data_IF_201488243400
#
_entry.id   IF_201488243400
#
_cell.length_a   1.000
_cell.length_b   1.000
_cell.length_c   1.000
_cell.angle_alpha   90.00
_cell.angle_beta   90.00
_cell.angle_gamma   90.00
#
_symmetry.space_group_name_H-M   'P 1'
#
loop_
_entity.id
_entity.type
_entity.pdbx_description
1 polymer ?
#
# COMPACT_ATOMS: atom_id res chain seq x y z
N UNK A 1 28.02 11.40 65.56
CA UNK A 1 28.34 11.61 64.06
C UNK A 1 28.25 10.48 63.55
N UNK A 2 26.95 9.46 64.08
CA UNK A 2 26.82 8.06 63.69
C UNK A 2 25.58 8.67 62.23
N UNK A 3 25.35 9.31 62.40
CA UNK A 3 23.77 9.30 61.30
C UNK A 3 24.14 10.22 59.68
N UNK A 4 25.99 10.67 59.59
CA UNK A 4 26.04 10.88 58.21
C UNK A 4 26.91 10.07 57.62
N UNK A 5 27.04 8.78 58.20
CA UNK A 5 27.81 7.58 57.38
C UNK A 5 26.39 6.68 56.91
N UNK A 6 25.34 6.80 57.49
CA UNK A 6 24.18 6.30 57.05
C UNK A 6 23.46 6.74 55.69
N UNK A 7 23.65 8.21 56.12
CA UNK A 7 22.90 8.91 54.17
C UNK A 7 23.80 8.71 53.16
N UNK A 8 25.27 9.06 53.50
CA UNK A 8 26.05 8.60 52.27
C UNK A 8 25.65 7.13 51.63
N UNK A 9 25.75 6.38 52.67
CA UNK A 9 25.52 4.80 52.27
C UNK A 9 24.19 4.35 51.44
N UNK A 10 22.81 5.78 52.01
CA UNK A 10 22.09 5.59 50.89
C UNK A 10 21.70 6.45 49.83
N UNK A 11 22.32 7.03 49.67
CA UNK A 11 23.18 7.84 48.52
C UNK A 11 23.65 7.20 47.66
N UNK A 12 24.67 6.69 47.71
CA UNK A 12 25.48 5.64 47.14
C UNK A 12 24.92 4.61 46.53
N UNK A 13 23.57 3.60 47.35
CA UNK A 13 23.41 2.92 46.90
C UNK A 13 21.71 3.40 45.58
N UNK A 14 21.19 4.68 45.92
CA UNK A 14 20.40 4.95 44.96
C UNK A 14 20.93 5.62 43.53
N UNK A 15 22.42 5.98 43.72
CA UNK A 15 23.14 6.75 42.41
C UNK A 15 23.65 5.35 41.96
N UNK A 16 23.95 4.06 42.42
CA UNK A 16 24.64 2.74 41.85
C UNK A 16 23.25 1.95 41.29
N UNK A 17 21.79 2.31 42.13
CA UNK A 17 20.50 1.91 41.35
C UNK A 17 20.00 2.93 40.18
N UNK A 18 20.09 3.69 40.75
CA UNK A 18 20.67 4.87 38.83
C UNK A 18 20.98 4.43 38.02
N UNK A 19 22.43 4.61 37.93
CA UNK A 19 23.43 3.64 36.95
C UNK A 19 22.85 2.31 36.51
N UNK A 20 22.14 1.59 37.29
CA UNK A 20 22.19 0.03 37.04
C UNK A 20 20.77 0.39 36.08
N UNK A 21 19.98 1.11 36.15
CA UNK A 21 18.61 1.32 35.60
C UNK A 21 19.34 1.93 34.15
N UNK A 22 19.98 2.86 33.91
CA UNK A 22 20.81 3.61 32.87
C UNK A 22 21.64 2.68 32.16
N UNK A 23 21.55 1.43 32.30
CA UNK A 23 22.04 0.97 31.43
C UNK A 23 20.56 0.79 30.09
N UNK A 24 21.10 1.50 29.40
CA UNK A 24 20.55 2.00 28.17
C UNK A 24 20.67 0.95 27.11
N UNK A 25 19.51 -0.39 27.39
CA UNK A 25 19.43 -1.04 26.05
C UNK A 25 20.07 0.09 24.82
N UNK A 26 21.41 -0.61 24.11
CA UNK A 26 21.22 0.38 23.58
C UNK A 26 19.99 0.64 22.13
N UNK A 27 19.36 1.08 21.59
CA UNK A 27 18.14 1.21 20.64
C UNK A 27 18.60 0.59 19.72
N UNK A 28 18.18 -1.07 20.17
CA UNK A 28 18.60 -1.72 18.16
C UNK A 28 17.56 -1.02 17.72
N UNK A 29 17.84 -0.10 16.56
CA UNK A 29 16.95 0.19 15.85
C UNK A 29 16.15 -0.99 15.14
N UNK A 30 15.42 -1.78 16.15
CA UNK A 30 14.17 -2.65 15.27
C UNK A 30 13.86 -1.75 14.13
N UNK A 31 14.95 -1.88 13.15
CA UNK A 31 14.24 -1.56 11.65
C UNK A 31 13.09 -2.67 11.63
N UNK A 32 12.07 -2.18 11.43
CA UNK A 32 10.80 -2.73 11.49
C UNK A 32 10.97 -3.53 10.04
N UNK A 33 11.12 -4.86 10.26
CA UNK A 33 11.56 -5.75 9.35
C UNK A 33 10.46 -5.80 7.69
N UNK A 34 9.50 -4.43 7.85
CA UNK A 34 8.24 -4.80 7.03
C UNK A 34 8.89 -3.13 5.99
N UNK A 35 8.56 -3.56 4.82
CA UNK A 35 8.48 -2.86 3.94
C UNK A 35 9.51 -2.98 3.11
N UNK A 36 8.60 -2.62 1.73
CA UNK A 36 9.89 -2.18 0.43
C UNK A 36 9.98 -1.00 0.32
N UNK A 37 10.27 -0.08 1.28
CA UNK A 37 11.23 0.98 1.01
C UNK A 37 11.65 1.13 -0.45
N UNK A 38 11.62 2.19 -1.16
CA UNK A 38 12.84 2.26 -2.39
C UNK A 38 12.43 1.22 -3.17
N UNK A 39 11.64 0.21 -3.41
CA UNK A 39 11.62 -1.14 -3.88
C UNK A 39 10.74 -1.01 -5.18
N UNK A 40 10.61 -0.89 -6.33
CA UNK A 40 9.42 -1.91 -7.18
C UNK A 40 9.69 -2.98 -7.75
N UNK A 41 8.85 -3.75 -7.71
CA UNK A 41 8.44 -4.98 -8.33
C UNK A 41 8.07 -5.30 -9.28
N UNK A 42 8.44 -6.16 -10.33
CA UNK A 42 8.21 -6.19 -11.80
C UNK A 42 7.96 -7.96 -12.18
N UNK A 43 6.85 -8.24 -12.57
CA UNK A 43 6.41 -9.44 -13.05
C UNK A 43 6.97 -9.70 -14.08
N UNK A 44 7.02 -11.23 -15.20
CA UNK A 44 7.23 -11.40 -16.17
C UNK A 44 8.70 -11.33 -16.47
N UNK A 45 9.64 -10.84 -15.53
CA UNK A 45 10.75 -11.02 -16.32
C UNK A 45 11.76 -12.26 -16.24
N UNK A 46 12.72 -12.10 -16.72
CA UNK A 46 13.50 -13.43 -17.40
C UNK A 46 13.75 -14.03 -16.08
N UNK A 47 13.47 -13.27 -14.66
CA UNK A 47 13.89 -14.66 -13.26
C UNK A 47 12.65 -14.46 -12.64
N UNK A 48 11.38 -14.25 -13.26
CA UNK A 48 10.56 -14.54 -12.51
C UNK A 48 9.79 -13.16 -12.04
N UNK A 49 10.73 -12.51 -10.99
CA UNK A 49 9.92 -11.10 -10.26
C UNK A 49 11.20 -10.38 -10.00
N UNK A 50 12.05 -9.61 -10.87
CA UNK A 50 12.66 -8.41 -10.65
C UNK A 50 12.36 -7.39 -9.39
N UNK A 51 13.37 -7.07 -8.60
CA UNK A 51 13.62 -6.17 -7.63
C UNK A 51 14.22 -4.62 -8.31
N UNK A 52 13.36 -3.58 -8.70
CA UNK A 52 14.18 -2.64 -8.93
C UNK A 52 14.21 -1.69 -7.35
N UNK A 53 15.52 -0.98 -7.39
CA UNK A 53 15.88 -0.32 -6.43
C UNK A 53 15.40 1.35 -6.89
N UNK A 54 14.83 2.40 -6.47
CA UNK A 54 14.48 3.18 -7.05
C UNK A 54 15.19 4.47 -6.88
N UNK A 55 16.05 4.36 -5.58
CA UNK A 55 16.95 5.07 -6.00
C UNK A 55 18.04 5.01 -6.50
N UNK A 56 18.74 3.63 -6.64
CA UNK A 56 19.75 3.72 -7.23
C UNK A 56 19.57 3.04 -8.80
N UNK A 57 18.30 3.26 -9.11
CA UNK A 57 17.39 2.72 -10.61
C UNK A 57 18.03 1.59 -11.44
N UNK A 58 18.21 0.74 -10.85
CA UNK A 58 18.76 -0.23 -11.32
C UNK A 58 18.26 -1.59 -10.71
N UNK A 59 18.41 -2.80 -11.12
CA UNK A 59 17.81 -4.05 -10.52
C UNK A 59 18.83 -4.56 -9.41
N UNK A 60 18.53 -5.21 -8.37
CA UNK A 60 18.95 -4.88 -7.18
C UNK A 60 18.96 -6.47 -6.71
N UNK A 61 17.89 -6.94 -6.99
CA UNK A 61 17.75 -8.78 -6.47
C UNK A 61 16.68 -9.06 -7.81
N UNK A 62 15.88 -10.77 -7.74
CA UNK A 62 15.11 -11.21 -8.58
C UNK A 62 14.67 -12.42 -7.64
N UNK A 63 13.38 -12.60 -7.37
CA UNK A 63 12.55 -13.83 -6.87
C UNK A 63 12.42 -14.88 -7.95
N UNK A 64 12.51 -16.16 -8.06
CA UNK A 64 12.66 -17.12 -9.14
C UNK A 64 11.07 -17.66 -8.38
N UNK A 65 10.30 -17.95 -9.66
CA UNK A 65 8.93 -18.63 -9.28
C UNK A 65 9.13 -19.78 -10.50
N UNK A 66 8.04 -20.37 -9.71
CA UNK A 66 7.98 -22.14 -10.46
C UNK A 66 7.07 -21.70 -11.63
N UNK A 67 6.19 -20.68 -11.68
CA UNK A 67 5.07 -20.51 -13.00
C UNK A 67 4.84 -19.26 -13.40
N UNK A 68 4.43 -19.04 -14.54
CA UNK A 68 3.98 -17.48 -14.96
C UNK A 68 3.30 -17.03 -14.02
N UNK A 69 4.21 -15.42 -14.15
CA UNK A 69 3.11 -14.30 -13.15
C UNK A 69 2.18 -13.77 -13.41
N UNK A 70 1.12 -13.17 -13.01
CA UNK A 70 0.58 -11.82 -13.99
C UNK A 70 0.13 -10.57 -13.63
N UNK A 71 -0.36 -10.89 -12.44
CA UNK A 71 -0.62 -9.96 -11.26
C UNK A 71 0.25 -9.83 -10.29
N UNK A 72 0.68 -8.87 -9.48
CA UNK A 72 1.65 -8.57 -8.12
C UNK A 72 0.37 -7.31 -7.46
N UNK A 73 0.58 -7.51 -6.23
CA UNK A 73 0.19 -6.63 -4.78
C UNK A 73 1.25 -6.38 -3.67
N UNK A 74 1.04 -5.08 -3.61
CA UNK A 74 2.38 -5.13 -2.19
C UNK A 74 1.26 -4.85 -1.34
N UNK A 75 1.54 -5.37 0.21
CA UNK A 75 0.63 -5.30 1.30
C UNK A 75 1.30 -3.33 1.79
N UNK A 76 -0.25 -3.07 2.35
CA UNK A 76 -0.09 -1.58 2.82
C UNK A 76 1.32 -1.59 3.79
N UNK A 77 1.71 -2.70 4.07
CA UNK A 77 2.78 -2.24 5.22
C UNK A 77 4.18 -2.62 4.67
N UNK A 78 4.23 -2.62 3.09
CA UNK A 78 5.38 -3.17 1.94
C UNK A 78 6.28 -4.71 2.46
N UNK A 79 5.48 -5.59 3.60
CA UNK A 79 6.20 -6.80 3.89
C UNK A 79 5.97 -7.82 3.56
N UNK A 80 4.87 -8.04 2.74
CA UNK A 80 4.00 -9.12 1.39
C UNK A 80 4.03 -8.45 0.14
N UNK A 81 4.21 -8.78 -0.55
CA UNK A 81 3.83 -9.44 -2.16
C UNK A 81 3.01 -10.44 -2.39
N UNK A 82 1.58 -10.11 -3.10
CA UNK A 82 1.18 -11.14 -3.22
C UNK A 82 0.85 -10.91 -4.98
N UNK A 83 1.06 -12.19 -5.70
CA UNK A 83 1.37 -12.54 -6.60
C UNK A 83 0.51 -13.32 -7.27
N UNK A 84 -0.34 -13.73 -8.45
CA UNK A 84 -1.37 -14.74 -8.71
C UNK A 84 -0.27 -15.55 -10.43
N UNK A 85 -0.94 -16.82 -10.26
CA UNK A 85 0.01 -17.77 -11.29
C UNK A 85 -1.31 -18.17 -12.12
N UNK A 86 -1.96 -17.87 -12.83
CA UNK A 86 -3.11 -18.43 -13.72
C UNK A 86 -3.07 -19.65 -14.00
N UNK A 87 -1.93 -19.98 -14.71
CA UNK A 87 -1.15 -21.55 -15.09
C UNK A 87 -1.59 -22.79 -13.84
N UNK A 88 -1.31 -22.22 -12.98
CA UNK A 88 -1.26 -23.25 -11.74
C UNK A 88 -2.34 -23.20 -10.97
N UNK A 89 -2.91 -22.40 -11.13
CA UNK A 89 -4.31 -21.51 -10.25
C UNK A 89 -4.26 -21.11 -8.68
N UNK A 90 -2.48 -20.54 -8.93
CA UNK A 90 -2.34 -20.52 -7.29
C UNK A 90 -2.41 -18.69 -7.16
N UNK A 91 -2.70 -18.24 -5.49
CA UNK A 91 -2.48 -16.81 -5.34
C UNK A 91 -1.16 -17.09 -4.11
N UNK A 92 -0.48 -16.95 -4.42
CA UNK A 92 1.07 -16.67 -3.53
C UNK A 92 1.35 -15.54 -2.64
N UNK A 93 1.73 -15.74 -1.02
CA UNK A 93 2.30 -14.62 -0.30
C UNK A 93 3.33 -14.84 -0.13
N UNK A 94 4.05 -13.46 -0.60
CA UNK A 94 5.61 -14.06 -0.40
C UNK A 94 6.09 -12.65 0.59
N UNK A 95 7.40 -13.36 1.37
CA UNK A 95 8.16 -11.75 2.06
C UNK A 95 8.75 -10.84 0.84
N UNK A 96 8.36 -9.85 0.60
CA UNK A 96 8.57 -8.34 0.18
C UNK A 96 10.04 -8.42 -0.03
N UNK A 97 10.86 -8.78 0.71
CA UNK A 97 12.43 -8.95 0.98
C UNK A 97 13.03 -9.90 0.22
N UNK A 98 12.40 -11.03 0.71
CA UNK A 98 13.38 -12.06 0.31
C UNK A 98 12.70 -12.67 -0.90
N UNK A 99 11.54 -13.12 -1.37
CA UNK A 99 10.99 -13.83 -2.12
C UNK A 99 9.98 -14.64 -1.71
N UNK A 100 11.18 -15.12 -0.17
CA UNK A 100 10.51 -16.70 0.66
C UNK A 100 8.87 -16.58 0.49
N UNK A 101 8.28 -17.75 -0.11
CA UNK A 101 6.75 -18.02 0.09
C UNK A 101 6.45 -18.04 1.36
N UNK A 102 5.04 -17.60 2.10
CA UNK A 102 4.79 -17.44 3.00
C UNK A 102 3.51 -18.53 2.93
N UNK A 103 2.75 -18.04 2.10
CA UNK A 103 1.55 -19.19 2.31
C UNK A 103 1.53 -19.16 0.44
N UNK A 104 0.33 -20.00 0.42
CA UNK A 104 -0.14 -20.34 -1.45
C UNK A 104 -1.60 -20.83 -0.93
N UNK A 105 -2.62 -20.02 -1.85
CA UNK A 105 -3.63 -20.49 -2.26
C UNK A 105 -4.30 -21.06 -3.34
N UNK A 106 -5.35 -22.29 -3.34
CA UNK A 106 -5.37 -22.53 -4.49
C UNK A 106 -6.79 -22.16 -5.26
N UNK A 107 -6.90 -21.18 -6.03
CA UNK A 107 -8.00 -20.52 -6.34
C UNK A 107 -8.73 -20.80 -7.91
N UNK A 108 -9.85 -20.77 -7.66
CA UNK A 108 -10.34 -21.20 -9.04
C UNK A 108 -10.37 -20.24 -9.83
N UNK A 109 -10.38 -20.42 -11.46
CA UNK A 109 -10.82 -19.50 -12.62
C UNK A 109 -9.60 -18.77 -13.03
N UNK A 110 -8.39 -19.31 -12.59
CA UNK A 110 -6.49 -19.14 -13.42
C UNK A 110 -6.84 -17.00 -12.88
N UNK A 111 -6.52 -17.22 -11.70
CA UNK A 111 -6.42 -15.79 -10.86
C UNK A 111 -4.98 -15.23 -11.25
N UNK A 112 -5.56 -13.94 -12.11
CA UNK A 112 -5.05 -12.90 -12.84
C UNK A 112 -5.18 -11.09 -12.51
N UNK A 113 -6.25 -11.40 -11.56
CA UNK A 113 -6.48 -9.82 -11.00
C UNK A 113 -6.30 -9.85 -9.40
N UNK A 114 -5.70 -8.57 -8.81
CA UNK A 114 -5.54 -8.65 -7.05
C UNK A 114 -6.63 -7.28 -6.88
N UNK A 115 -7.11 -7.41 -5.44
CA UNK A 115 -7.34 -5.63 -5.24
C UNK A 115 -7.83 -6.46 -3.68
N UNK A 116 -6.91 -5.17 -2.99
CA UNK A 116 -7.01 -5.32 -1.60
C UNK A 116 -8.13 -4.52 -0.86
N UNK A 117 -8.86 -4.69 -0.26
CA UNK A 117 -9.98 -3.51 0.81
C UNK A 117 -9.57 -3.68 2.46
N UNK A 118 -8.50 -2.42 2.31
CA UNK A 118 -7.75 -2.35 3.62
C UNK A 118 -9.05 -1.97 4.92
N UNK A 119 -10.08 -1.72 4.77
CA UNK A 119 -11.06 -1.53 5.88
C UNK A 119 -11.89 -3.14 5.81
N UNK A 120 -11.79 -3.89 4.93
CA UNK A 120 -12.45 -5.46 5.39
C UNK A 120 -11.39 -6.27 5.75
N UNK A 121 -9.97 -5.66 5.64
CA UNK A 121 -8.71 -6.50 5.60
C UNK A 121 -8.96 -8.00 4.65
N UNK A 122 -9.56 -7.55 3.60
CA UNK A 122 -9.48 -8.77 2.46
C UNK A 122 -8.98 -8.74 1.44
N UNK A 123 -8.15 -9.89 0.56
CA UNK A 123 -7.47 -9.64 -0.78
C UNK A 123 -8.69 -10.69 -2.05
N UNK A 124 -9.01 -9.66 -2.70
CA UNK A 124 -10.11 -10.46 -3.61
C UNK A 124 -9.06 -10.57 -4.94
N UNK A 125 -9.19 -11.68 -5.34
CA UNK A 125 -8.61 -12.05 -6.62
C UNK A 125 -9.67 -12.61 -7.43
N UNK A 126 -9.71 -12.93 -8.88
CA UNK A 126 -10.57 -13.22 -10.19
C UNK A 126 -9.42 -13.46 -10.90
N UNK A 127 -10.11 -14.22 -12.50
CA UNK A 127 -9.14 -13.89 -13.67
C UNK A 127 -10.25 -14.23 -14.62
N UNK A 128 -9.18 -14.46 -16.02
CA UNK A 128 -9.79 -15.87 -17.13
C UNK A 128 -10.08 -16.77 -16.50
N UNK A 129 -10.97 -17.48 -17.09
CA UNK A 129 -11.72 -18.55 -17.39
C UNK A 129 -12.52 -19.03 -15.85
N UNK A 130 -13.11 -18.23 -15.05
CA UNK A 130 -13.46 -17.76 -14.02
C UNK A 130 -14.66 -17.00 -14.02
N UNK A 131 -15.80 -17.52 -13.21
CA UNK A 131 -16.76 -16.72 -13.21
C UNK A 131 -16.75 -16.04 -11.44
N UNK A 132 -15.91 -15.75 -10.77
CA UNK A 132 -16.06 -15.77 -9.36
C UNK A 132 -14.89 -14.75 -9.12
N UNK A 133 -15.26 -13.86 -7.98
CA UNK A 133 -14.31 -13.14 -6.86
C UNK A 133 -14.10 -13.91 -6.06
N UNK A 134 -12.73 -14.54 -5.74
CA UNK A 134 -12.51 -15.39 -4.48
C UNK A 134 -11.87 -14.03 -3.43
N UNK A 135 -12.39 -14.41 -2.11
CA UNK A 135 -11.85 -13.53 -0.70
C UNK A 135 -10.58 -14.43 0.20
N UNK A 136 -9.64 -13.74 -0.15
CA UNK A 136 -8.70 -14.15 0.76
C UNK A 136 -8.49 -13.75 2.14
N UNK A 137 -7.80 -14.56 3.12
CA UNK A 137 -7.20 -13.50 4.23
C UNK A 137 -5.53 -13.30 3.90
N UNK A 138 -5.75 -12.30 4.30
CA UNK A 138 -4.06 -11.67 3.40
C UNK A 138 -2.75 -12.15 4.50
N UNK A 139 -3.41 -12.50 5.97
CA UNK A 139 -2.66 -12.73 6.69
C UNK A 139 -1.98 -14.45 6.41
N UNK A 140 -2.79 -14.95 5.64
CA UNK A 140 -2.77 -17.00 5.85
C UNK A 140 -2.97 -17.45 4.56
N UNK A 141 -3.37 -16.44 3.54
CA UNK A 141 -3.84 -17.00 2.66
C UNK A 141 -5.48 -18.02 2.37
N UNK A 142 -6.14 -17.64 3.80
CA UNK A 142 -7.04 -18.63 3.29
C UNK A 142 -8.48 -18.57 2.71
N UNK A 143 -8.84 -19.09 2.05
CA UNK A 143 -9.96 -18.77 1.54
C UNK A 143 -11.25 -18.60 2.42
N UNK A 144 -11.70 -17.41 2.41
CA UNK A 144 -12.77 -16.64 3.32
C UNK A 144 -14.19 -17.06 2.28
N UNK A 145 -14.46 -16.50 1.48
CA UNK A 145 -15.54 -17.07 0.29
C UNK A 145 -15.31 -17.09 -0.76
N UNK A 146 -16.09 -17.58 -1.45
CA UNK A 146 -16.17 -17.23 -3.09
C UNK A 146 -17.72 -16.54 -3.60
N UNK A 147 -17.66 -15.07 -4.30
CA UNK A 147 -18.96 -14.51 -5.01
C UNK A 147 -18.77 -14.61 -6.19
N UNK A 148 -19.44 -15.75 -6.89
CA UNK A 148 -20.24 -15.90 -8.04
C UNK A 148 -20.37 -14.84 -8.84
N UNK A 149 -20.22 -14.52 -9.74
CA UNK A 149 -20.91 -14.02 -10.96
C UNK A 149 -20.99 -14.65 -12.56
N UNK A 150 -22.25 -14.19 -13.28
CA UNK A 150 -22.67 -14.74 -14.54
C UNK A 150 -21.80 -14.31 -15.36
N UNK A 151 -20.68 -14.19 -15.44
CA UNK A 151 -19.89 -13.93 -16.65
C UNK A 151 -18.30 -13.84 -16.40
N UNK A 152 -17.14 -14.02 -17.24
CA UNK A 152 -16.17 -14.11 -17.17
C UNK A 152 -15.35 -12.25 -16.33
N UNK A 153 -14.67 -12.26 -15.42
CA UNK A 153 -14.42 -10.83 -14.67
C UNK A 153 -13.10 -10.63 -15.54
N UNK A 154 -12.83 -9.45 -15.92
CA UNK A 154 -11.52 -8.66 -16.54
C UNK A 154 -11.49 -7.64 -15.58
N UNK A 155 -11.68 -7.24 -14.30
CA UNK A 155 -11.10 -6.28 -13.65
C UNK A 155 -11.83 -6.47 -12.26
N UNK A 156 -11.04 -5.80 -11.22
CA UNK A 156 -11.33 -5.71 -9.87
C UNK A 156 -10.86 -4.32 -9.49
N UNK A 157 -11.46 -3.54 -8.33
CA UNK A 157 -11.10 -2.36 -8.01
C UNK A 157 -11.46 -2.48 -6.26
N UNK A 158 -10.96 -1.81 -5.30
CA UNK A 158 -12.08 -1.43 -4.34
C UNK A 158 -11.73 0.30 -4.16
N UNK A 159 -13.18 0.45 -3.89
CA UNK A 159 -13.39 1.83 -3.76
C UNK A 159 -13.66 2.46 -2.24
N UNK A 160 -13.34 2.91 -1.74
CA UNK A 160 -13.16 3.74 -0.09
C UNK A 160 -14.59 5.28 -0.69
N UNK A 161 -15.91 4.64 -0.12
CA UNK A 161 -16.33 6.52 -0.56
C UNK A 161 -17.14 6.84 0.97
N UNK A 162 -17.02 7.93 1.23
CA UNK A 162 -17.39 8.40 2.16
C UNK A 162 -18.96 8.53 2.43
N UNK A 163 -19.58 7.93 3.17
CA UNK A 163 -21.27 7.98 3.48
C UNK A 163 -22.05 8.47 3.93
N UNK A 164 -21.32 9.86 3.80
CA UNK A 164 -22.48 11.29 4.02
C UNK A 164 -22.28 11.48 5.61
N UNK A 165 -21.70 10.63 6.58
CA UNK A 165 -21.28 11.09 7.74
C UNK A 165 -19.86 11.33 8.37
N UNK A 166 -19.37 11.85 8.73
CA UNK A 166 -18.27 12.96 8.92
C UNK A 166 -17.42 11.26 9.56
N UNK A 167 -16.25 10.99 9.21
CA UNK A 167 -15.15 9.85 9.75
C UNK A 167 -15.81 8.31 9.41
N UNK A 168 -17.22 8.22 8.25
CA UNK A 168 -18.07 6.59 8.07
C UNK A 168 -17.29 7.03 6.77
N UNK A 169 -16.87 5.26 6.36
CA UNK A 169 -16.51 4.97 5.07
C UNK A 169 -17.17 3.89 4.97
N UNK A 170 -17.66 3.72 3.48
CA UNK A 170 -18.60 2.51 2.28
C UNK A 170 -17.21 1.91 2.14
N UNK A 171 -16.45 0.64 2.09
CA UNK A 171 -16.13 0.25 0.66
C UNK A 171 -16.73 -0.49 0.05
N UNK A 172 -16.73 -0.18 -1.35
CA UNK A 172 -17.24 -0.94 -2.57
C UNK A 172 -16.05 -1.64 -2.95
N UNK A 173 -16.53 -3.01 -3.61
CA UNK A 173 -15.68 -4.00 -4.47
C UNK A 173 -16.42 -3.37 -5.76
N UNK A 174 -15.95 -3.22 -6.69
CA UNK A 174 -15.86 -3.07 -8.34
C UNK A 174 -15.70 -4.25 -9.07
N UNK A 175 -16.32 -4.72 -9.38
CA UNK A 175 -16.27 -5.88 -10.68
C UNK A 175 -16.19 -5.52 -11.66
N UNK A 176 -15.42 -5.54 -13.00
CA UNK A 176 -16.06 -5.64 -14.21
C UNK A 176 -16.00 -7.12 -15.24
N UNK A 177 -16.61 -7.23 -15.35
CA UNK A 177 -17.65 -8.47 -15.86
C UNK A 177 -17.65 -8.24 -17.62
N UNK A 178 -18.04 -9.36 -18.46
CA UNK A 178 -18.25 -9.17 -19.42
C UNK A 178 -18.74 -7.82 -20.58
N UNK A 179 -19.54 -7.19 -19.75
CA UNK A 179 -20.50 -6.26 -20.18
C UNK A 179 -20.68 -5.32 -19.34
N UNK A 180 -20.67 -5.71 -17.91
CA UNK A 180 -21.18 -4.33 -17.21
C UNK A 180 -19.98 -4.37 -15.99
N UNK A 181 -20.09 -3.32 -14.84
CA UNK A 181 -19.58 -3.22 -13.88
C UNK A 181 -20.48 -3.35 -12.73
N UNK A 182 -19.98 -4.34 -11.91
CA UNK A 182 -20.79 -5.01 -10.81
C UNK A 182 -20.43 -4.48 -9.81
N UNK A 183 -21.04 -3.38 -8.52
CA UNK A 183 -20.80 -2.94 -7.15
C UNK A 183 -21.29 -3.63 -6.34
N UNK A 184 -20.25 -4.35 -5.47
CA UNK A 184 -20.84 -5.07 -3.97
C UNK A 184 -20.47 -4.23 -3.16
N UNK A 185 -21.49 -4.01 -1.97
CA UNK A 185 -21.22 -3.45 -0.57
C UNK A 185 -21.28 -4.50 0.42
N UNK A 186 -20.41 -5.27 1.62
CA UNK A 186 -20.56 -6.16 1.91
C UNK A 186 -21.21 -7.57 1.64
N UNK A 187 -20.50 -7.94 0.36
CA UNK A 187 -20.59 -9.04 -0.57
C UNK A 187 -21.96 -8.64 -1.53
N UNK A 188 -23.20 -7.60 -1.12
CA UNK A 188 -24.18 -7.77 -2.27
C UNK A 188 -24.27 -6.92 -3.14
N UNK A 189 -24.95 -7.29 -3.97
CA UNK A 189 -24.74 -6.43 -5.02
C UNK A 189 -26.06 -5.33 -4.85
N UNK A 190 -25.20 -4.03 -5.09
CA UNK A 190 -26.28 -3.09 -5.23
C UNK A 190 -25.89 -2.25 -6.25
N UNK A 191 -25.20 -2.57 -6.95
CA UNK A 191 -25.49 -1.74 -8.32
C UNK A 191 -24.98 -2.42 -9.60
N UNK A 192 -25.36 -2.15 -10.96
CA UNK A 192 -24.69 -2.83 -12.00
C UNK A 192 -24.60 -1.72 -13.93
N UNK A 193 -24.04 -1.40 -14.21
CA UNK A 193 -23.55 -0.61 -14.80
C UNK A 193 -23.30 -0.96 -16.14
N UNK A 194 -24.30 -1.04 -17.34
CA UNK A 194 -23.68 -1.62 -18.70
C UNK A 194 -22.45 -0.63 -18.61
N UNK A 195 -21.23 -0.94 -19.61
CA UNK A 195 -20.52 -0.48 -19.99
C UNK A 195 -20.02 -1.08 -21.44
N UNK A 196 -20.01 0.12 -22.70
CA UNK A 196 -20.10 -0.18 -24.34
C UNK A 196 -18.46 -0.75 -24.26
N UNK A 197 -18.50 -1.83 -24.85
CA UNK A 197 -17.19 -2.44 -25.61
C UNK A 197 -16.52 -3.09 -24.37
N UNK A 198 -17.38 -3.40 -23.14
CA UNK A 198 -17.08 -4.94 -22.05
C UNK A 198 -15.45 -3.77 -21.07
N UNK A 199 -16.30 -3.88 -20.40
CA UNK A 199 -15.04 -3.01 -19.17
C UNK A 199 -13.93 -4.06 -18.83
N UNK A 200 -12.67 -3.79 -18.68
CA UNK A 200 -11.38 -4.53 -18.44
C UNK A 200 -11.10 -3.64 -17.29
N UNK A 201 -10.19 -2.61 -17.67
CA UNK A 201 -8.94 -2.35 -16.02
C UNK A 201 -10.01 -1.35 -15.33
N UNK A 202 -9.85 -1.19 -14.29
CA UNK A 202 -10.21 0.17 -13.27
C UNK A 202 -9.41 0.60 -12.66
N UNK A 203 -9.25 1.65 -12.91
CA UNK A 203 -8.54 2.76 -11.88
C UNK A 203 -9.80 3.54 -11.01
N UNK A 204 -9.14 3.91 -9.75
CA UNK A 204 -10.07 4.62 -8.51
C UNK A 204 -8.75 5.84 -7.56
N UNK A 205 -9.02 6.92 -8.20
CA UNK A 205 -7.95 7.79 -7.68
C UNK A 205 -8.88 8.62 -6.73
N UNK A 206 -7.99 8.64 -5.76
CA UNK A 206 -8.77 9.48 -4.26
C UNK A 206 -9.48 10.77 -5.17
N UNK A 207 -11.15 10.84 -4.89
CA UNK A 207 -11.97 11.61 -5.37
C UNK A 207 -13.49 11.24 -5.54
N UNK A 208 -14.00 11.12 -6.47
CA UNK A 208 -15.61 10.83 -6.70
C UNK A 208 -15.10 9.93 -8.43
N UNK A 209 -14.32 10.15 -8.74
CA UNK A 209 -14.50 9.39 -9.94
C UNK A 209 -13.51 7.88 -10.64
N UNK A 210 -14.06 7.18 -10.84
CA UNK A 210 -13.49 6.07 -10.86
C UNK A 210 -13.07 5.93 -12.98
N UNK A 211 -11.80 5.67 -13.09
CA UNK A 211 -11.67 5.21 -14.98
C UNK A 211 -11.28 4.09 -15.48
N UNK A 212 -12.30 3.45 -16.92
CA UNK A 212 -12.73 2.53 -16.96
C UNK A 212 -11.92 2.00 -17.90
N UNK A 213 -11.35 1.52 -18.59
CA UNK A 213 -10.69 0.90 -19.59
C UNK A 213 -11.65 -0.43 -20.36
N UNK A 214 -12.04 -0.53 -21.89
CA UNK A 214 -12.79 -1.76 -22.29
C UNK A 214 -12.08 -2.47 -23.24
N UNK A 215 -12.12 -3.64 -23.40
CA UNK A 215 -11.42 -4.48 -24.45
C UNK A 215 -11.54 -4.01 -25.63
N UNK A 216 -12.49 -3.17 -26.31
CA UNK A 216 -12.71 -2.13 -27.72
C UNK A 216 -12.27 -1.32 -27.84
N UNK A 217 -11.07 -0.61 -26.36
CA UNK A 217 -10.61 0.42 -26.94
C UNK A 217 -11.12 1.33 -26.36
N UNK A 218 -11.67 2.05 -25.76
CA UNK A 218 -12.17 3.27 -24.94
C UNK A 218 -11.89 3.34 -23.47
N UNK A 219 -11.41 4.53 -23.12
CA UNK A 219 -11.63 4.86 -21.87
C UNK A 219 -12.99 5.52 -21.53
N UNK A 220 -13.25 5.18 -20.23
CA UNK A 220 -14.90 5.62 -19.82
C UNK A 220 -14.01 6.54 -18.25
N UNK A 221 -14.72 7.40 -17.84
CA UNK A 221 -15.03 8.22 -16.26
C UNK A 221 -16.80 7.59 -16.06
N UNK A 222 -16.82 7.04 -14.62
CA UNK A 222 -17.97 6.89 -13.71
C UNK A 222 -17.58 7.31 -12.61
N UNK A 223 -18.68 7.86 -12.70
CA UNK A 223 -19.13 8.81 -11.04
C UNK A 223 -19.28 7.85 -10.25
N UNK A 224 -18.53 7.84 -8.53
CA UNK A 224 -18.96 6.66 -8.17
C UNK A 224 -20.16 7.04 -6.99
N UNK A 225 -20.59 8.14 -7.04
CA UNK A 225 -21.43 8.49 -6.33
C UNK A 225 -23.04 8.20 -7.35
N UNK A 226 -23.14 8.60 -7.95
CA UNK A 226 -24.31 8.50 -9.17
C UNK A 226 -24.40 7.39 -9.68
N UNK A 227 -23.15 6.74 -10.31
CA UNK A 227 -22.58 5.10 -10.95
C UNK A 227 -23.24 5.60 -12.15
N UNK A 228 -22.99 6.61 -12.60
CA UNK A 228 -23.55 7.73 -13.60
C UNK A 228 -22.29 7.00 -14.78
N UNK A 229 -22.22 6.29 -15.98
CA UNK A 229 -21.26 6.79 -17.11
C UNK A 229 -20.88 7.91 -18.17
N UNK A 230 -19.63 8.31 -18.44
CA UNK A 230 -19.78 9.76 -19.13
C UNK A 230 -19.86 9.08 -20.45
N UNK A 231 -19.71 9.99 -21.52
CA UNK A 231 -19.26 9.69 -22.92
C UNK A 231 -18.18 8.94 -23.14
N UNK A 232 -17.34 8.48 -23.83
CA UNK A 232 -16.02 7.95 -23.85
C UNK A 232 -15.07 9.32 -24.31
N UNK A 233 -14.30 9.21 -23.36
CA UNK A 233 -13.36 10.06 -23.09
C UNK A 233 -11.94 9.58 -24.21
N UNK A 234 -11.59 8.50 -24.19
CA UNK A 234 -10.79 8.47 -25.57
C UNK A 234 -11.14 7.11 -26.03
N UNK A 235 -10.91 6.54 -27.53
CA UNK A 235 -11.51 5.74 -28.38
C UNK A 235 -10.24 5.10 -29.46
N UNK A 236 -10.13 4.19 -29.72
CA UNK A 236 -9.71 3.50 -30.83
C UNK A 236 -7.77 2.84 -30.34
N UNK A 237 -7.88 3.20 -28.78
CA UNK A 237 -6.28 2.58 -27.87
C UNK A 237 -6.77 0.64 -27.80
N UNK A 238 -5.46 0.44 -27.28
CA UNK A 238 -5.36 -0.87 -26.81
C UNK A 238 -4.86 -0.64 -24.87
N UNK A 239 -5.51 -0.71 -23.90
CA UNK A 239 -5.27 -0.19 -22.84
C UNK A 239 -4.35 -1.72 -21.49
N UNK A 240 -3.74 -0.84 -21.09
CA UNK A 240 -2.79 -1.76 -19.98
C UNK A 240 -3.20 -1.34 -18.60
N UNK A 241 -3.40 -2.32 -17.69
CA UNK A 241 -3.27 -1.35 -16.06
C UNK A 241 -2.97 -0.29 -16.13
N UNK A 242 -4.13 0.56 -15.50
CA UNK A 242 -3.35 1.97 -15.18
C UNK A 242 -3.35 2.29 -13.32
N UNK A 243 -2.37 3.49 -13.29
CA UNK A 243 -2.20 4.00 -12.36
C UNK A 243 -2.30 4.69 -11.88
N UNK A 244 -2.47 5.79 -10.80
CA UNK A 244 -2.85 6.83 -10.23
C UNK A 244 -1.78 7.82 -9.43
N UNK A 245 -1.94 9.15 -9.74
CA UNK A 245 -0.71 9.80 -8.32
C UNK A 245 -1.65 10.08 -7.87
N UNK A 246 -1.57 9.43 -6.74
CA UNK A 246 -2.27 10.04 -5.10
C UNK A 246 -2.60 11.62 -5.12
N UNK A 247 -1.18 12.54 -5.45
CA UNK A 247 -1.46 13.61 -4.40
C UNK A 247 -1.79 14.65 -6.05
N UNK A 248 -2.00 14.72 -7.22
CA UNK A 248 -2.78 14.93 -7.90
C UNK A 248 -4.07 14.78 -8.66
N UNK A 249 -4.60 12.95 -8.16
CA UNK A 249 -5.36 12.06 -8.25
C UNK A 249 -5.69 12.36 -10.68
N UNK A 250 -4.55 12.69 -11.00
CA UNK A 250 -4.05 11.83 -12.49
C UNK A 250 -4.13 10.84 -12.80
N UNK A 251 -4.33 9.92 -14.01
CA UNK A 251 -4.52 9.23 -13.90
C UNK A 251 -3.62 8.52 -15.04
N UNK A 252 -2.87 7.33 -14.96
CA UNK A 252 -1.72 7.08 -16.13
C UNK A 252 -2.47 6.26 -16.95
N UNK A 253 -2.71 5.93 -17.97
CA UNK A 253 -3.22 5.12 -18.74
C UNK A 253 -2.21 3.92 -19.99
N UNK A 254 -1.92 3.27 -20.25
CA UNK A 254 -0.75 2.51 -20.80
C UNK A 254 -1.64 2.37 -22.55
N UNK A 255 -1.55 3.42 -23.36
CA UNK A 255 -1.60 2.93 -24.50
C UNK A 255 -1.13 2.17 -25.17
N UNK A 256 -1.05 0.62 -25.60
CA UNK A 256 -0.35 -0.11 -26.11
C UNK A 256 -0.54 0.22 -27.58
N UNK A 257 -1.26 0.58 -28.27
CA UNK A 257 -1.72 0.13 -29.70
C UNK A 257 -0.75 1.85 -30.07
N UNK A 258 -0.51 2.61 -29.44
CA UNK A 258 -0.48 4.19 -29.74
C UNK A 258 1.14 4.25 -29.57
N UNK A 259 1.59 3.30 -28.38
CA UNK A 259 3.02 2.76 -27.38
C UNK A 259 3.42 4.23 -26.62
N UNK A 260 2.35 4.87 -26.05
CA UNK A 260 2.25 5.76 -25.03
C UNK A 260 1.47 5.81 -24.03
N UNK A 261 2.08 6.45 -22.80
CA UNK A 261 0.77 6.89 -21.93
C UNK A 261 0.34 8.00 -21.86
N UNK A 262 -1.00 7.64 -21.86
CA UNK A 262 -2.12 9.26 -21.75
C UNK A 262 -2.09 9.20 -20.07
N UNK A 263 -2.59 10.63 -19.63
CA UNK A 263 -2.13 10.97 -18.80
C UNK A 263 -3.99 12.11 -18.84
N UNK A 264 -4.86 11.52 -17.97
CA UNK A 264 -6.13 12.68 -17.45
C UNK A 264 -5.86 12.82 -16.54
N UNK A 265 -6.13 14.30 -16.34
CA UNK A 265 -6.37 15.07 -15.01
C UNK A 265 -7.93 14.87 -14.31
N UNK A 266 -7.70 15.16 -13.16
CA UNK A 266 -9.05 14.36 -12.30
C UNK A 266 -10.44 14.89 -13.01
N UNK A 267 -11.46 14.43 -12.72
CA UNK A 267 -12.50 15.34 -13.16
C UNK A 267 -13.60 15.40 -11.66
N UNK A 268 -14.28 16.79 -11.64
CA UNK A 268 -14.73 16.70 -10.69
C UNK A 268 -16.28 16.99 -10.47
N UNK A 269 -17.35 15.87 -10.03
CA UNK A 269 -18.57 16.29 -9.74
C UNK A 269 -19.12 17.53 -10.37
N UNK A 270 -19.98 17.46 -11.59
CA UNK A 270 -20.32 18.56 -12.11
C UNK A 270 -19.66 19.65 -12.60
N UNK A 271 -18.49 18.56 -13.45
CA UNK A 271 -18.10 19.05 -14.80
C UNK A 271 -18.97 19.28 -15.96
N UNK A 272 -18.87 20.23 -16.33
CA UNK A 272 -19.90 20.57 -17.72
C UNK A 272 -19.28 19.99 -18.65
N UNK A 273 -17.93 20.02 -19.24
CA UNK A 273 -17.23 20.10 -19.99
C UNK A 273 -16.04 18.76 -19.62
N UNK A 274 -16.50 17.30 -19.99
CA UNK A 274 -15.85 16.25 -20.00
C UNK A 274 -14.69 16.21 -21.59
N UNK A 275 -13.15 16.01 -21.04
CA UNK A 275 -12.41 15.30 -21.79
C UNK A 275 -12.81 14.62 -22.98
N UNK A 276 -12.01 15.19 -24.56
CA UNK A 276 -12.39 14.35 -25.38
C UNK A 276 -10.69 13.91 -25.70
N UNK A 277 -9.61 14.41 -25.18
CA UNK A 277 -8.48 13.86 -25.53
C UNK A 277 -8.00 13.76 -24.07
N UNK A 278 -6.42 13.07 -24.40
CA UNK A 278 -5.58 13.07 -22.84
C UNK A 278 -5.26 14.80 -22.70
N UNK A 279 -4.92 14.76 -21.38
CA UNK A 279 -4.22 15.76 -21.20
C UNK A 279 -2.75 16.25 -21.46
N UNK A 280 -2.16 14.78 -21.91
CA UNK A 280 -1.10 14.68 -21.97
C UNK A 280 -0.76 13.68 -22.49
N UNK A 281 0.06 13.12 -23.80
CA UNK A 281 0.32 11.99 -24.04
C UNK A 281 1.94 11.59 -23.81
N UNK A 282 2.68 10.76 -23.50
CA UNK A 282 4.08 10.51 -23.07
C UNK A 282 4.38 9.29 -24.18
N UNK A 283 4.89 9.81 -24.98
CA UNK A 283 5.38 8.24 -26.07
C UNK A 283 6.70 7.44 -25.94
N UNK A 284 6.93 6.46 -25.96
CA UNK A 284 7.31 5.49 -25.53
C UNK A 284 8.31 4.57 -26.93
N UNK A 285 9.39 4.09 -26.82
CA UNK A 285 10.11 3.55 -27.52
C UNK A 285 9.54 2.25 -27.96
N UNK A 286 8.78 1.96 -26.90
CA UNK A 286 8.32 0.21 -27.09
C UNK A 286 6.76 0.24 -26.38
N UNK A 287 5.69 -0.73 -26.07
CA UNK A 287 4.79 -1.12 -26.23
C UNK A 287 4.69 -0.95 -24.62
N UNK A 288 4.39 -0.08 -23.97
CA UNK A 288 3.74 -0.23 -22.79
C UNK A 288 3.01 -1.27 -22.25
N UNK A 289 3.16 -2.02 -20.72
CA UNK A 289 2.26 -3.00 -20.74
C UNK A 289 1.30 -2.39 -19.48
N UNK A 290 1.87 -1.85 -18.70
CA UNK A 290 1.47 -1.49 -17.20
C UNK A 290 2.45 -0.67 -16.69
N UNK A 291 1.41 0.45 -15.65
CA UNK A 291 2.69 1.62 -14.99
C UNK A 291 2.35 1.21 -13.35
N UNK A 292 3.20 1.50 -12.80
CA UNK A 292 3.51 2.07 -11.44
C UNK A 292 3.59 3.31 -10.96
N UNK A 293 2.88 3.88 -9.93
CA UNK A 293 3.69 5.61 -9.38
C UNK A 293 4.16 5.98 -8.13
N UNK A 294 4.81 6.47 -7.79
CA UNK A 294 5.19 6.31 -6.66
C UNK A 294 3.99 6.78 -5.40
N UNK A 295 4.30 6.55 -4.21
CA UNK A 295 3.98 6.87 -3.71
C UNK A 295 4.10 8.33 -3.28
N UNK A 296 4.72 9.09 -3.71
CA UNK A 296 5.19 10.43 -3.16
C UNK A 296 4.82 11.35 -4.97
N UNK A 297 4.20 10.22 -5.54
CA UNK A 297 3.81 10.98 -7.07
C UNK A 297 4.78 11.64 -8.20
N UNK A 298 6.24 11.16 -7.47
CA UNK A 298 7.17 11.94 -8.25
C UNK A 298 8.07 11.06 -9.22
N UNK A 299 7.75 9.74 -9.12
CA UNK A 299 8.40 8.91 -10.58
C UNK A 299 6.85 8.11 -11.03
N UNK A 300 7.12 7.51 -11.91
CA UNK A 300 6.66 6.37 -12.81
C UNK A 300 7.38 5.89 -13.52
N UNK A 301 6.82 4.51 -13.26
CA UNK A 301 7.62 2.90 -13.78
C UNK A 301 6.61 1.98 -14.54
N UNK A 302 7.49 2.20 -15.77
CA UNK A 302 6.40 1.72 -16.77
C UNK A 302 7.08 0.13 -17.71
N UNK A 303 6.40 -0.99 -17.41
CA UNK A 303 6.74 -1.87 -17.87
C UNK A 303 6.83 -1.79 -19.32
N UNK A 304 7.65 -2.56 -20.20
CA UNK A 304 7.56 -2.56 -21.18
C UNK A 304 8.05 -3.80 -22.04
N UNK A 305 7.57 -3.92 -23.61
CA UNK A 305 7.66 -5.32 -23.89
C UNK A 305 8.84 -5.23 -24.52
N UNK A 306 9.76 -6.14 -24.51
CA UNK A 306 11.42 -6.51 -24.95
C UNK A 306 11.83 -5.97 -23.46
N UNK A 307 11.69 -6.48 -22.70
CA UNK A 307 12.43 -6.46 -21.26
C UNK A 307 13.22 -5.73 -20.63
N UNK A 308 12.27 -4.41 -20.88
CA UNK A 308 13.15 -2.72 -20.14
C UNK A 308 11.48 -2.68 -19.26
N UNK A 309 11.92 -1.62 -18.12
CA UNK A 309 11.34 -0.55 -17.49
C UNK A 309 11.65 0.75 -17.53
N UNK A 310 10.64 1.60 -18.48
CA UNK A 310 11.17 2.87 -18.35
C UNK A 310 10.90 3.48 -17.01
N UNK A 311 11.50 4.81 -16.95
CA UNK A 311 11.37 5.62 -15.91
C UNK A 311 10.98 6.49 -16.30
N UNK A 312 9.41 7.39 -15.69
CA UNK A 312 9.16 8.47 -15.72
C UNK A 312 9.73 9.38 -14.38
N UNK A 313 9.95 10.89 -14.83
CA UNK A 313 9.60 12.09 -14.03
C UNK A 313 8.47 12.29 -14.64
N UNK A 314 7.30 12.20 -13.37
CA UNK A 314 5.86 12.66 -13.24
C UNK A 314 5.58 14.35 -13.51
N UNK A 315 6.70 15.02 -12.68
CA UNK A 315 6.09 16.37 -12.99
C UNK A 315 6.80 17.14 -14.11
N UNK A 316 7.84 16.16 -15.09
CA UNK A 316 8.55 16.55 -16.25
C UNK A 316 7.81 15.82 -17.23
N UNK A 317 6.97 15.11 -16.96
CA UNK A 317 6.62 13.94 -17.95
C UNK A 317 7.43 13.57 -19.01
N UNK A 318 8.39 13.10 -18.94
CA UNK A 318 9.45 12.50 -19.53
C UNK A 318 9.99 11.31 -19.06
N UNK A 319 10.75 10.44 -19.83
CA UNK A 319 11.63 9.62 -19.81
C UNK A 319 12.87 10.17 -19.27
N UNK A 320 13.27 9.46 -18.02
CA UNK A 320 14.68 9.88 -17.24
C UNK A 320 15.89 8.32 -17.13
N UNK A 321 14.94 7.53 -17.61
CA UNK A 321 15.88 6.14 -17.20
C UNK A 321 15.37 5.37 -18.23
N UNK A 322 15.84 4.18 -18.87
CA UNK A 322 15.58 2.55 -19.01
C UNK A 322 16.06 1.38 -18.30
N UNK A 323 15.67 0.70 -17.38
CA UNK A 323 16.64 -0.07 -16.58
C UNK A 323 15.82 -1.69 -17.52
N UNK A 324 16.63 -2.35 -17.65
CA UNK A 324 16.96 -3.89 -18.25
C UNK A 324 16.52 -4.83 -17.62
N UNK A 325 15.31 -5.71 -17.03
CA UNK A 325 14.97 -6.27 -16.64
C UNK A 325 14.95 -8.03 -17.13
N UNK A 326 15.01 -7.68 -18.81
CA UNK A 326 14.54 -9.18 -19.37
C UNK A 326 13.41 -9.80 -19.54
N UNK A 327 13.27 -10.39 -19.89
CA UNK A 327 11.99 -11.49 -20.44
C UNK A 327 10.87 -10.38 -20.88
N UNK A 328 9.37 -10.59 -20.79
CA UNK A 328 8.11 -9.78 -20.86
C UNK A 328 7.81 -9.15 -20.49
N UNK A 329 8.39 -8.16 -19.21
CA UNK A 329 7.78 -7.40 -17.95
C UNK A 329 6.31 -6.93 -18.62
N UNK A 330 5.28 -7.12 -17.71
CA UNK A 330 3.85 -6.74 -18.11
C UNK A 330 3.46 -6.17 -16.49
N UNK A 331 3.45 -6.35 -15.71
CA UNK A 331 3.22 -5.97 -14.34
C UNK A 331 3.97 -5.22 -13.56
N UNK A 332 3.87 -4.44 -13.22
CA UNK A 332 4.87 -3.50 -12.27
C UNK A 332 4.17 -3.17 -11.02
N UNK A 333 4.47 -2.88 -9.95
CA UNK A 333 4.33 -1.93 -8.72
C UNK A 333 5.24 -1.65 -7.83
N UNK A 334 5.22 -0.29 -7.44
CA UNK A 334 5.77 0.08 -6.36
C UNK A 334 5.98 0.30 -4.97
N UNK A 335 6.70 -0.10 -4.36
CA UNK A 335 6.42 0.46 -2.62
C UNK A 335 6.73 1.82 -1.87
N UNK A 336 6.77 1.87 -1.07
CA UNK A 336 6.69 3.44 -0.21
C UNK A 336 8.17 3.92 -0.68
N UNK A 337 8.00 5.55 -1.10
CA UNK A 337 8.78 6.11 -1.70
C UNK A 337 8.61 7.46 -0.98
N UNK A 338 9.02 8.46 -1.14
CA UNK A 338 10.71 7.77 -0.17
C UNK A 338 9.74 7.35 1.48
N UNK A 339 10.93 6.35 1.97
CA UNK A 339 10.55 5.44 2.81
C UNK A 339 10.03 6.90 3.84
N UNK A 340 9.18 6.19 4.63
CA UNK A 340 8.63 7.62 5.73
C UNK A 340 9.26 6.87 7.10
N UNK A 341 10.46 7.99 7.00
CA UNK A 341 11.27 7.54 7.95
C UNK A 341 10.36 8.25 9.51
N UNK A 342 10.34 7.21 10.38
CA UNK A 342 9.60 7.69 11.94
C UNK A 342 8.15 7.21 11.85
N UNK A 343 7.41 6.88 10.44
CA UNK A 343 5.97 6.39 10.80
C UNK A 343 5.65 5.35 10.78
N UNK A 344 6.79 4.01 11.04
CA UNK A 344 6.23 2.62 11.69
C UNK A 344 4.98 3.23 12.77
N UNK A 345 3.95 2.60 13.35
CA UNK A 345 2.85 3.04 14.29
C UNK A 345 4.27 2.25 15.48
N UNK A 346 4.54 3.06 16.36
CA UNK A 346 5.21 2.53 17.19
C UNK A 346 4.29 1.77 18.32
N UNK A 347 4.07 0.62 18.19
CA UNK A 347 3.44 -0.12 18.68
C UNK A 347 4.03 0.66 20.60
N UNK A 348 3.17 0.91 21.24
CA UNK A 348 3.02 1.89 21.82
C UNK A 348 3.67 0.67 23.24
N UNK A 349 4.97 0.49 23.21
CA UNK A 349 6.13 -0.48 23.82
C UNK A 349 5.61 0.14 25.51
N UNK A 350 4.91 -1.28 25.82
CA UNK A 350 4.87 -1.31 27.32
C UNK A 350 5.59 -0.73 28.28
N UNK A 351 6.76 -1.33 27.60
CA UNK A 351 8.12 -0.67 28.50
C UNK A 351 8.11 0.65 27.72
N UNK A 352 7.56 2.35 27.28
CA UNK A 352 7.80 3.07 26.95
C UNK A 352 6.95 4.02 28.14
N UNK A 353 5.81 3.33 28.50
CA UNK A 353 4.46 3.29 29.16
C UNK A 353 5.34 3.27 30.90
N UNK A 354 6.00 1.89 30.83
CA UNK A 354 6.63 2.01 32.38
C UNK A 354 7.77 2.57 32.69
N UNK A 355 8.63 3.23 31.50
CA UNK A 355 9.87 4.34 31.47
C UNK A 355 9.42 5.38 32.15
N UNK A 356 7.68 5.95 31.38
CA UNK A 356 7.15 7.44 31.78
C UNK A 356 6.71 7.33 32.94
N UNK A 357 5.69 6.41 33.42
CA UNK A 357 5.40 6.20 34.76
C UNK A 357 6.74 6.15 36.25
N UNK A 358 7.59 4.80 35.57
CA UNK A 358 8.79 5.53 36.76
C UNK A 358 9.22 6.97 36.73
N UNK A 359 9.52 7.29 35.45
CA UNK A 359 10.17 8.57 35.28
C UNK A 359 9.37 9.70 36.22
N UNK A 360 7.72 9.93 36.41
CA UNK A 360 7.39 10.46 36.97
C UNK A 360 6.87 10.25 38.50
N UNK A 361 7.34 8.97 38.88
CA UNK A 361 7.28 8.24 40.58
C UNK A 361 8.23 8.81 40.78
N UNK A 362 9.79 8.99 40.07
CA UNK A 362 11.05 9.23 40.40
C UNK A 362 10.83 10.87 40.91
N UNK A 363 10.21 11.39 39.93
CA UNK A 363 9.94 12.98 39.87
C UNK A 363 9.41 13.51 41.46
N UNK A 364 8.18 12.65 41.47
CA UNK A 364 7.42 12.61 42.98
C UNK A 364 8.39 12.73 43.98
N UNK A 365 8.61 11.47 44.20
CA UNK A 365 10.02 11.46 45.23
C UNK A 365 11.12 12.27 45.14
N UNK A 366 11.59 12.49 44.31
CA UNK A 366 12.63 13.59 44.54
C UNK A 366 12.09 14.82 45.19
N UNK A 367 11.05 15.57 45.09
CA UNK A 367 9.88 16.78 45.69
C UNK A 367 9.61 16.11 47.09
N UNK A 368 8.68 15.26 47.54
CA UNK A 368 8.21 14.63 48.63
C UNK A 368 9.16 13.84 49.65
N UNK A 369 10.58 13.11 49.60
CA UNK A 369 11.29 13.27 50.37
C UNK A 369 11.98 14.05 51.37
N UNK A 370 12.96 15.30 49.84
CA UNK A 370 13.06 16.56 50.97
C UNK A 370 11.96 17.41 51.97
N UNK A 371 11.00 17.13 51.08
CA UNK A 371 9.75 17.92 51.94
C UNK A 371 9.78 17.09 54.09
N UNK A 372 9.54 15.25 53.38
CA UNK A 372 9.32 14.58 54.80
C UNK A 372 10.46 14.40 55.69
N UNK A 373 11.97 14.66 55.23
CA UNK A 373 12.81 14.60 55.81
C UNK A 373 12.84 15.86 56.76
N UNK A 374 13.19 17.19 55.80
CA UNK A 374 12.82 18.20 56.56
C UNK A 374 11.69 18.64 57.93
N UNK A 375 10.44 18.01 57.33
CA UNK A 375 9.11 18.33 58.82
C UNK A 375 9.92 17.31 59.80
N UNK A 376 10.64 16.27 59.41
CA UNK A 376 11.14 14.89 60.60
C UNK A 376 11.97 15.93 60.97
N UNK A 377 13.38 16.43 60.39
CA UNK A 377 14.04 17.05 61.03
C UNK A 377 13.63 18.44 61.97
N UNK A 378 12.71 19.19 61.37
CA UNK A 378 12.51 20.20 62.58
C UNK A 378 11.45 19.72 63.29
N UNK A 379 10.86 18.46 63.90
CA UNK A 379 10.33 18.63 64.53
C UNK A 379 11.36 17.84 65.85
N UNK A 380 12.04 17.23 65.22
CA UNK A 380 13.43 16.82 66.52
C UNK A 380 14.36 17.66 66.56
N UNK A 381 14.11 19.02 66.40
CA UNK A 381 14.87 19.98 67.07
C UNK A 381 14.14 20.85 67.97
N UNK A 382 12.79 20.70 68.03
CA UNK A 382 11.71 21.02 68.55
C UNK A 382 12.08 20.45 69.97
N UNK A 383 12.17 18.91 70.25
CA UNK A 383 11.85 18.13 71.41
C UNK A 383 13.21 18.45 71.68
N UNK A 384 13.92 18.42 71.35
CA UNK A 384 15.76 18.81 72.24
C UNK A 384 15.57 20.75 72.94
N UNK A 385 14.74 21.58 72.49
CA UNK A 385 14.67 22.70 73.30
C UNK A 385 14.01 22.63 74.31
N UNK A 386 12.97 21.99 74.58
CA UNK A 386 12.15 21.55 75.36
C UNK A 386 12.51 21.16 76.96
N UNK A 387 13.90 20.82 76.95
CA UNK A 387 14.48 19.93 77.98
C UNK A 387 15.58 20.85 79.05
#
# INVERSE_FOLDING_TARGET
>A
MKISKIYWRIASLLVAFLFLTFRFPGSRHVYADGGAPNLAYVAGTAKGISVIDIGQQKVTGSFAMSSELEAIYLSLDGRFLYVTQPTSGHVSMLAAKTGQTICSANVPGQPSLLAFDPGLNVLYTAGNGGNSVTELDPGNCAIKQTINMNSPIYGLAVAIIGSGAPGETTNQLWVADATSLNVFVNKKLIGSLQVPGGPQYLSIPPGFTAYVTTRQGSVYAVDLTSRKLSPPLISGGSFGPMDYNAFTSEVYIPDMLNKQVDVFSPIFPGTNTLPHEPNYSIHLGAVPQSIAITSDGQLGFIALAGGNVAMLDIPGKQIINTILVGGNPHFIITGLYPPLIGTTPQEASVWGTVINVAAYVLVIALLIVPIVLFQRYARTKVDHKGK
#
